data_IF_393778280119
#
_entry.id   IF_393778280119
#
_cell.length_a   1.000
_cell.length_b   1.000
_cell.length_c   1.000
_cell.angle_alpha   90.00
_cell.angle_beta   90.00
_cell.angle_gamma   90.00
#
_symmetry.space_group_name_H-M   'P 1'
#
loop_
_entity.id
_entity.type
_entity.pdbx_description
1 polymer ?
#
# COMPACT_ATOMS: atom_id res chain seq x y z
N UNK A 1 -63.35 -15.20 -1.42
CA UNK A 1 -63.56 -14.94 -2.96
C UNK A 1 -62.31 -14.99 -3.67
N UNK A 2 -61.88 -15.85 -4.39
CA UNK A 2 -60.21 -15.72 -5.18
C UNK A 2 -60.83 -15.59 -6.77
N UNK A 3 -59.68 -14.52 -7.28
CA UNK A 3 -59.89 -14.48 -8.41
C UNK A 3 -58.40 -15.05 -9.37
N UNK A 4 -58.96 -15.76 -10.29
CA UNK A 4 -57.22 -16.58 -10.84
C UNK A 4 -56.73 -15.63 -11.67
N UNK A 5 -55.33 -15.26 -11.92
CA UNK A 5 -55.00 -15.14 -13.23
C UNK A 5 -53.88 -16.53 -13.49
N UNK A 6 -53.54 -17.09 -14.51
CA UNK A 6 -52.88 -18.04 -14.74
C UNK A 6 -52.15 -17.67 -15.98
N UNK A 7 -50.78 -17.34 -16.08
CA UNK A 7 -50.38 -18.02 -17.22
C UNK A 7 -48.75 -18.32 -17.24
N UNK A 8 -48.85 -19.63 -18.30
CA UNK A 8 -47.76 -20.61 -18.61
C UNK A 8 -46.32 -20.36 -18.31
N UNK A 9 -45.69 -21.34 -18.21
CA UNK A 9 -44.38 -22.06 -18.48
C UNK A 9 -43.66 -21.78 -19.86
N UNK A 10 -42.48 -21.54 -19.58
CA UNK A 10 -41.58 -21.39 -20.77
C UNK A 10 -40.95 -22.75 -20.95
N UNK A 11 -40.98 -23.48 -21.77
CA UNK A 11 -40.67 -25.00 -22.16
C UNK A 11 -39.24 -24.80 -22.90
N UNK A 12 -38.27 -25.04 -22.40
CA UNK A 12 -36.55 -25.42 -22.98
C UNK A 12 -36.55 -26.50 -23.66
N UNK A 13 -36.50 -26.85 -24.72
CA UNK A 13 -35.85 -28.52 -25.59
C UNK A 13 -34.79 -28.15 -25.60
N UNK A 14 -33.84 -29.19 -25.67
CA UNK A 14 -33.02 -29.91 -25.74
C UNK A 14 -32.81 -30.04 -27.50
N UNK A 15 -31.29 -29.72 -27.97
CA UNK A 15 -30.90 -30.74 -29.31
C UNK A 15 -29.62 -29.93 -29.54
N UNK A 16 -28.78 -30.85 -29.32
CA UNK A 16 -28.06 -31.67 -29.91
C UNK A 16 -28.33 -32.78 -31.10
N UNK A 17 -27.71 -33.46 -32.14
CA UNK A 17 -26.18 -33.34 -32.74
C UNK A 17 -26.37 -33.01 -33.98
N UNK A 18 -25.65 -32.72 -35.19
CA UNK A 18 -25.05 -32.42 -36.44
C UNK A 18 -23.83 -32.55 -37.04
N UNK A 19 -23.13 -33.38 -37.47
CA UNK A 19 -21.91 -33.68 -37.58
C UNK A 19 -21.99 -32.78 -38.69
N UNK A 20 -20.86 -32.26 -38.85
CA UNK A 20 -20.07 -31.80 -39.59
C UNK A 20 -18.24 -32.25 -39.40
N UNK A 21 -17.75 -32.90 -40.55
CA UNK A 21 -16.44 -33.24 -40.49
C UNK A 21 -16.16 -32.32 -41.32
N UNK A 22 -15.23 -31.30 -40.74
CA UNK A 22 -14.15 -30.64 -41.41
C UNK A 22 -12.74 -30.73 -40.47
N UNK A 23 -11.59 -31.20 -41.35
CA UNK A 23 -10.09 -31.31 -40.30
C UNK A 23 -9.72 -29.81 -40.82
N UNK A 24 -9.73 -28.78 -39.70
CA UNK A 24 -8.64 -28.07 -40.15
C UNK A 24 -7.02 -28.26 -39.65
N UNK A 25 -5.91 -27.92 -40.63
CA UNK A 25 -4.85 -28.17 -40.48
C UNK A 25 -4.23 -27.37 -39.07
N UNK A 26 -3.26 -28.23 -38.40
CA UNK A 26 -2.72 -27.62 -37.76
C UNK A 26 -1.69 -26.41 -37.80
N UNK A 27 -1.68 -25.28 -37.70
CA UNK A 27 -0.64 -24.23 -37.97
C UNK A 27 0.09 -24.34 -36.90
N UNK A 28 1.56 -24.13 -36.83
CA UNK A 28 2.31 -25.08 -35.61
C UNK A 28 2.70 -23.91 -35.46
N UNK A 29 1.91 -23.16 -34.68
CA UNK A 29 2.19 -21.73 -33.78
C UNK A 29 1.91 -21.57 -32.35
N UNK A 30 0.85 -22.46 -31.89
CA UNK A 30 0.49 -22.87 -31.09
C UNK A 30 0.48 -23.44 -29.67
N UNK A 31 2.23 -23.00 -29.47
CA UNK A 31 2.55 -24.34 -27.68
C UNK A 31 2.62 -23.56 -27.54
N UNK A 32 2.22 -22.76 -26.38
CA UNK A 32 2.78 -21.77 -24.64
C UNK A 32 3.42 -22.22 -24.11
N UNK A 33 4.78 -23.46 -24.33
CA UNK A 33 5.64 -24.25 -23.75
C UNK A 33 6.39 -24.03 -24.80
N UNK A 34 6.63 -23.86 -25.77
CA UNK A 34 7.66 -23.83 -27.06
C UNK A 34 8.84 -23.25 -26.48
N UNK A 35 8.87 -21.98 -25.44
CA UNK A 35 9.63 -21.44 -24.63
C UNK A 35 10.71 -22.28 -24.17
N UNK A 36 10.22 -23.40 -23.56
CA UNK A 36 10.92 -24.60 -22.90
C UNK A 36 11.91 -25.90 -23.43
N UNK A 37 11.56 -25.49 -24.92
CA UNK A 37 12.05 -26.42 -25.54
C UNK A 37 13.54 -25.83 -25.26
N UNK A 38 14.79 -26.31 -24.75
CA UNK A 38 15.76 -25.94 -25.08
C UNK A 38 15.95 -26.33 -26.64
N UNK A 39 16.52 -25.09 -27.37
CA UNK A 39 17.08 -25.39 -28.79
C UNK A 39 18.61 -24.98 -28.32
N UNK A 40 19.37 -26.24 -28.74
CA UNK A 40 20.52 -26.49 -28.48
C UNK A 40 21.40 -24.74 -29.34
N UNK A 41 22.08 -24.42 -28.81
CA UNK A 41 22.54 -23.31 -29.03
C UNK A 41 22.96 -23.29 -30.79
N UNK A 42 23.23 -22.68 -31.88
CA UNK A 42 23.81 -22.79 -33.01
C UNK A 42 25.05 -22.59 -32.47
N UNK A 43 26.34 -24.17 -32.93
CA UNK A 43 27.64 -23.91 -32.95
C UNK A 43 28.34 -22.65 -33.84
N UNK A 44 28.51 -21.60 -32.85
CA UNK A 44 28.82 -20.02 -32.97
C UNK A 44 29.59 -20.74 -33.61
N UNK A 45 31.10 -20.13 -34.65
CA UNK A 45 31.73 -20.27 -35.00
C UNK A 45 32.63 -19.11 -34.81
N UNK A 46 33.83 -20.02 -34.20
CA UNK A 46 35.29 -19.17 -33.45
C UNK A 46 35.23 -17.69 -34.16
N UNK A 47 35.22 -17.17 -34.96
CA UNK A 47 35.74 -16.09 -35.69
C UNK A 47 34.18 -15.52 -34.92
N UNK A 48 32.70 -15.52 -35.32
CA UNK A 48 31.64 -15.12 -34.82
C UNK A 48 31.50 -15.02 -33.07
N UNK A 49 32.19 -15.88 -32.58
CA UNK A 49 32.35 -15.45 -31.18
C UNK A 49 33.44 -14.64 -30.80
N UNK A 50 34.11 -14.09 -31.47
CA UNK A 50 35.78 -12.94 -31.24
C UNK A 50 34.57 -11.74 -31.86
N UNK A 51 33.92 -11.57 -33.07
CA UNK A 51 33.03 -10.89 -33.44
C UNK A 51 32.25 -9.58 -32.38
N UNK A 52 31.41 -10.79 -31.51
CA UNK A 52 30.66 -10.64 -30.51
C UNK A 52 31.30 -10.33 -29.51
N UNK A 53 32.35 -10.57 -29.03
CA UNK A 53 32.81 -10.05 -27.76
C UNK A 53 33.88 -8.66 -28.43
N UNK A 54 34.29 -8.53 -29.33
CA UNK A 54 34.71 -7.21 -29.76
C UNK A 54 33.65 -5.79 -30.03
N UNK A 55 32.56 -6.40 -30.07
CA UNK A 55 31.61 -5.57 -30.21
C UNK A 55 31.30 -4.44 -28.75
N UNK A 56 31.58 -3.29 -29.22
CA UNK A 56 31.23 -2.59 -27.96
C UNK A 56 30.20 -2.77 -27.32
N UNK A 57 30.39 -3.25 -26.34
CA UNK A 57 29.35 -3.43 -25.11
C UNK A 57 28.74 -2.14 -24.81
N UNK A 58 27.81 -1.18 -25.50
CA UNK A 58 27.33 -0.35 -24.66
C UNK A 58 26.63 -0.92 -23.50
N UNK A 59 27.57 -0.48 -22.47
CA UNK A 59 26.39 -0.30 -21.18
C UNK A 59 25.21 -0.01 -21.16
N UNK A 60 24.04 -0.85 -21.32
CA UNK A 60 22.84 -0.16 -21.57
C UNK A 60 22.60 0.01 -19.96
N UNK A 61 23.01 1.37 -19.72
CA UNK A 61 23.09 2.22 -18.70
C UNK A 61 21.42 2.66 -19.01
N UNK A 62 20.17 1.47 -18.06
CA UNK A 62 19.57 2.13 -17.94
C UNK A 62 19.03 3.05 -17.58
N UNK A 63 18.11 3.99 -18.26
CA UNK A 63 18.07 5.29 -17.77
C UNK A 63 17.14 5.32 -17.10
N UNK A 64 17.61 5.23 -15.83
CA UNK A 64 16.27 5.06 -14.52
C UNK A 64 15.25 6.10 -14.84
N UNK A 65 15.36 7.30 -15.63
CA UNK A 65 14.32 7.93 -15.86
C UNK A 65 13.08 7.69 -16.26
N UNK A 66 12.44 7.52 -15.33
CA UNK A 66 10.39 7.30 -15.20
C UNK A 66 10.15 6.14 -15.06
N UNK A 67 10.97 5.09 -13.85
CA UNK A 67 9.80 4.20 -12.83
C UNK A 67 8.88 5.55 -12.50
N UNK A 68 7.21 5.38 -12.08
CA UNK A 68 6.23 5.85 -11.26
C UNK A 68 6.83 6.04 -9.75
N UNK A 69 6.85 7.39 -9.16
CA UNK A 69 7.90 8.11 -8.03
C UNK A 69 7.01 6.91 -7.27
N UNK A 70 5.63 5.88 -7.27
CA UNK A 70 5.21 4.64 -6.28
C UNK A 70 6.10 3.21 -6.47
N UNK A 71 6.59 3.32 -7.69
CA UNK A 71 7.76 2.46 -7.83
C UNK A 71 9.15 2.49 -7.55
N UNK A 72 9.57 3.55 -7.57
CA UNK A 72 10.56 3.72 -6.80
C UNK A 72 11.33 3.40 -5.25
N UNK A 73 12.55 2.24 -5.16
CA UNK A 73 12.81 2.24 -4.16
C UNK A 73 12.89 3.03 -2.67
N UNK A 74 12.06 3.26 -1.56
CA UNK A 74 12.80 4.45 -0.71
C UNK A 74 13.70 4.13 -0.30
N UNK A 75 14.25 5.67 -0.36
CA UNK A 75 15.89 6.30 0.27
C UNK A 75 16.27 5.91 1.81
N UNK A 76 15.37 5.56 2.06
CA UNK A 76 15.21 5.29 3.81
C UNK A 76 14.50 4.36 4.27
N UNK A 77 14.78 3.53 5.07
CA UNK A 77 14.14 2.29 5.84
C UNK A 77 13.19 2.84 7.18
N UNK A 78 13.88 4.33 7.78
CA UNK A 78 13.33 5.48 8.47
C UNK A 78 12.26 5.98 8.16
N UNK A 79 11.03 5.68 9.27
CA UNK A 79 10.08 6.45 8.76
C UNK A 79 9.88 8.36 9.49
N UNK A 80 9.87 8.78 7.97
CA UNK A 80 9.63 10.38 8.34
C UNK A 80 11.02 11.07 8.28
N UNK A 81 11.96 10.17 7.63
CA UNK A 81 13.09 10.45 7.28
C UNK A 81 13.32 10.29 5.62
N UNK A 82 13.56 11.40 4.79
CA UNK A 82 13.68 11.24 3.88
C UNK A 82 15.53 11.93 3.46
N UNK A 83 16.10 10.42 2.33
CA UNK A 83 17.31 10.98 1.56
C UNK A 83 16.76 11.85 0.56
N UNK A 84 18.14 13.51 0.58
CA UNK A 84 17.68 14.33 -0.49
C UNK A 84 19.16 14.46 -1.34
N UNK A 85 19.09 13.55 -2.30
CA UNK A 85 20.12 13.99 -3.19
C UNK A 85 20.12 14.54 -4.33
N UNK A 86 20.56 16.02 -4.48
CA UNK A 86 20.45 16.94 -5.27
C UNK A 86 21.94 17.23 -5.81
N UNK A 87 22.48 16.70 -7.00
CA UNK A 87 23.82 16.96 -7.61
C UNK A 87 24.07 18.18 -7.92
N UNK A 88 23.38 18.45 -8.76
CA UNK A 88 23.17 19.92 -9.34
C UNK A 88 23.13 21.21 -8.85
N UNK A 89 22.77 20.99 -7.11
CA UNK A 89 23.03 21.95 -6.56
C UNK A 89 23.66 21.85 -5.19
N UNK A 90 24.87 20.44 -5.49
CA UNK A 90 25.46 20.06 -4.43
C UNK A 90 24.40 20.08 -2.74
N UNK A 91 23.70 19.71 -3.00
CA UNK A 91 22.61 19.60 -1.94
C UNK A 91 22.35 18.14 -1.09
N UNK A 92 23.02 17.62 0.29
CA UNK A 92 23.17 16.15 -0.21
C UNK A 92 23.02 16.19 1.73
N UNK A 93 21.81 15.59 1.90
CA UNK A 93 21.13 15.31 3.31
C UNK A 93 20.05 14.40 3.61
N UNK A 94 19.43 14.60 4.81
CA UNK A 94 18.39 13.74 5.45
C UNK A 94 17.31 15.23 5.58
N UNK A 95 16.23 14.69 5.19
CA UNK A 95 14.81 15.47 5.44
C UNK A 95 13.89 14.85 6.52
N UNK A 96 13.91 15.47 7.58
CA UNK A 96 13.37 15.27 8.58
C UNK A 96 12.07 15.79 9.01
N UNK A 97 10.81 14.88 8.96
CA UNK A 97 9.34 15.41 8.80
C UNK A 97 8.66 14.65 9.76
N UNK A 98 8.53 15.77 11.20
CA UNK A 98 7.19 14.89 11.97
C UNK A 98 6.20 15.98 12.15
N UNK A 99 4.98 14.67 12.41
CA UNK A 99 3.40 15.59 12.15
C UNK A 99 2.61 14.35 13.28
N UNK A 100 2.38 15.80 14.51
CA UNK A 100 1.93 15.01 15.47
C UNK A 100 0.69 16.07 15.93
N UNK A 101 -0.63 15.50 16.03
CA UNK A 101 -1.87 16.26 16.38
C UNK A 101 -1.62 17.79 16.06
N UNK A 102 -1.72 18.01 14.70
CA UNK A 102 -1.80 19.64 13.73
C UNK A 102 -0.41 20.23 13.98
N UNK A 103 0.78 19.88 14.76
CA UNK A 103 1.94 20.43 15.05
C UNK A 103 3.20 19.80 13.89
N UNK A 104 3.42 20.25 13.18
CA UNK A 104 4.29 20.01 12.22
C UNK A 104 5.89 20.26 12.81
N UNK A 105 6.82 19.32 12.83
CA UNK A 105 8.55 19.68 12.67
C UNK A 105 8.72 19.73 11.77
N UNK A 106 9.66 20.49 11.16
CA UNK A 106 10.78 19.69 10.21
C UNK A 106 12.22 20.13 9.93
N UNK A 107 12.92 19.14 10.13
CA UNK A 107 14.57 20.15 10.02
C UNK A 107 15.22 19.09 8.97
N UNK A 108 16.58 20.03 8.12
CA UNK A 108 17.26 19.22 7.28
C UNK A 108 18.56 19.17 8.01
N UNK A 109 19.05 18.06 7.94
CA UNK A 109 20.87 17.61 8.42
C UNK A 109 21.65 17.14 6.95
N UNK A 110 22.14 18.24 6.80
CA UNK A 110 23.40 18.01 5.80
C UNK A 110 24.28 17.37 5.59
N UNK A 111 25.11 16.99 4.97
CA UNK A 111 25.86 15.82 5.12
C UNK A 111 27.52 16.37 5.52
N UNK A 112 27.08 17.55 4.37
CA UNK A 112 28.82 18.67 4.47
C UNK A 112 28.89 19.11 5.62
N UNK A 113 28.11 19.44 6.51
CA UNK A 113 27.90 19.81 8.56
C UNK A 113 28.06 18.60 9.41
N UNK A 114 27.73 17.86 8.71
CA UNK A 114 27.70 16.52 9.99
C UNK A 114 28.64 15.66 9.40
N UNK A 115 29.27 15.64 8.52
CA UNK A 115 31.01 15.35 8.06
C UNK A 115 30.63 13.91 7.10
N UNK A 116 29.56 13.35 7.42
CA UNK A 116 29.75 11.89 6.26
C UNK A 116 27.45 11.44 6.05
N UNK A 117 27.41 10.76 5.80
CA UNK A 117 26.15 10.52 5.26
C UNK A 117 25.64 9.47 6.78
N UNK A 118 26.51 8.58 7.47
CA UNK A 118 25.85 8.26 8.48
C UNK A 118 25.62 8.45 9.31
N UNK A 119 26.52 10.06 9.75
CA UNK A 119 26.92 10.87 10.70
C UNK A 119 25.08 11.76 11.16
N UNK A 120 24.93 12.30 9.53
CA UNK A 120 23.77 12.98 9.41
C UNK A 120 22.75 12.06 9.58
N UNK A 121 22.78 10.73 9.19
CA UNK A 121 21.46 9.86 9.69
C UNK A 121 21.10 9.86 11.20
N UNK A 122 22.47 9.36 11.66
CA UNK A 122 21.92 9.71 13.53
C UNK A 122 21.83 11.28 13.81
N UNK A 123 22.32 11.98 13.60
CA UNK A 123 21.66 13.05 13.98
C UNK A 123 20.07 13.34 13.48
N UNK A 124 19.71 12.57 12.54
CA UNK A 124 18.15 13.15 11.93
C UNK A 124 17.90 11.91 12.76
N UNK A 125 18.00 10.83 12.77
CA UNK A 125 16.82 9.68 14.11
C UNK A 125 17.09 10.61 15.38
N UNK A 126 18.19 10.82 15.78
CA UNK A 126 18.03 11.47 17.09
C UNK A 126 17.12 12.62 17.32
N UNK A 127 17.02 13.50 16.30
CA UNK A 127 16.61 14.50 16.65
C UNK A 127 14.74 14.42 17.00
N UNK A 128 14.70 13.50 15.64
CA UNK A 128 13.49 13.27 14.86
C UNK A 128 12.78 12.23 16.67
N UNK A 129 13.18 11.38 17.22
CA UNK A 129 13.14 10.59 18.48
C UNK A 129 13.00 11.36 19.81
N UNK A 130 13.63 12.94 19.87
CA UNK A 130 13.33 13.65 20.80
C UNK A 130 12.60 14.75 20.41
N UNK A 131 12.23 14.72 19.12
CA UNK A 131 10.86 15.97 18.54
C UNK A 131 10.10 15.03 19.10
N UNK A 132 9.25 13.43 18.51
CA UNK A 132 8.48 12.57 19.03
C UNK A 132 8.12 12.35 20.27
N UNK A 133 8.94 12.72 20.98
CA UNK A 133 8.84 12.56 22.44
C UNK A 133 8.38 14.00 23.37
N UNK A 134 8.74 14.99 22.63
CA UNK A 134 8.34 16.05 22.85
C UNK A 134 6.98 16.48 22.66
N UNK A 135 7.30 15.57 21.57
CA UNK A 135 4.94 15.90 20.76
C UNK A 135 4.07 14.89 21.60
N UNK A 136 4.79 14.29 22.52
CA UNK A 136 4.48 12.75 23.10
C UNK A 136 3.32 12.13 21.99
N UNK A 137 4.12 11.77 21.08
CA UNK A 137 3.93 10.78 20.11
C UNK A 137 4.01 9.44 19.97
N UNK A 138 3.27 8.65 20.04
CA UNK A 138 3.48 6.88 20.22
C UNK A 138 4.92 6.52 19.32
N UNK A 139 6.23 6.14 19.32
CA UNK A 139 7.00 5.40 18.66
C UNK A 139 6.13 4.19 18.22
N UNK A 140 5.33 4.44 17.01
CA UNK A 140 5.30 3.33 15.85
C UNK A 140 5.44 3.63 14.75
N UNK A 141 5.98 2.31 13.95
CA UNK A 141 6.58 2.58 12.16
C UNK A 141 5.07 2.72 11.48
N UNK A 142 4.01 2.47 11.83
CA UNK A 142 3.05 2.39 11.34
C UNK A 142 2.32 3.67 11.17
N UNK A 143 1.95 4.06 10.73
CA UNK A 143 0.81 5.66 10.58
C UNK A 143 0.01 5.79 11.49
N UNK A 144 -0.16 7.00 12.68
CA UNK A 144 -0.75 7.28 13.50
C UNK A 144 -1.51 8.71 13.41
N UNK A 145 -2.71 8.59 13.79
CA UNK A 145 -3.32 9.65 13.02
C UNK A 145 -3.80 10.41 14.65
N UNK A 146 -3.05 11.69 14.86
CA UNK A 146 -3.30 12.11 16.09
C UNK A 146 -4.96 13.17 16.33
N UNK A 147 -5.38 13.40 14.99
CA UNK A 147 -6.24 14.64 15.03
C UNK A 147 -7.90 13.73 14.58
N UNK A 148 -8.87 13.90 15.30
CA UNK A 148 -10.22 13.56 14.87
C UNK A 148 -10.71 14.38 14.05
N UNK A 149 -11.15 14.11 12.64
CA UNK A 149 -11.87 15.24 11.85
C UNK A 149 -13.26 15.21 11.58
N UNK A 150 -13.72 14.58 12.81
CA UNK A 150 -15.42 13.99 12.87
C UNK A 150 -16.11 15.12 13.84
N UNK A 151 -17.33 15.26 14.10
CA UNK A 151 -18.07 16.04 14.94
C UNK A 151 -18.11 15.51 16.13
N UNK A 152 -17.75 13.90 16.42
CA UNK A 152 -17.56 13.26 18.04
C UNK A 152 -15.85 13.88 18.35
N UNK A 153 -15.24 14.50 17.59
CA UNK A 153 -13.79 14.73 18.78
C UNK A 153 -13.09 13.59 19.09
N UNK A 154 -13.31 12.30 18.43
CA UNK A 154 -13.01 11.01 18.72
C UNK A 154 -12.23 10.64 17.42
N UNK A 155 -10.50 10.12 17.41
CA UNK A 155 -9.94 9.91 16.41
C UNK A 155 -10.74 8.31 15.96
N UNK A 156 -11.57 8.84 14.54
CA UNK A 156 -11.74 7.62 13.98
C UNK A 156 -12.72 6.70 14.51
N UNK A 157 -13.84 7.49 15.29
CA UNK A 157 -15.09 7.17 15.74
C UNK A 157 -16.05 8.42 14.84
N UNK A 158 -16.92 8.25 13.98
CA UNK A 158 -18.33 8.98 13.14
C UNK A 158 -19.30 8.37 14.03
N UNK A 159 -20.50 9.80 14.00
CA UNK A 159 -21.81 9.36 14.04
C UNK A 159 -22.52 9.27 12.45
N UNK A 160 -23.10 8.21 12.39
CA UNK A 160 -23.27 7.85 10.94
C UNK A 160 -25.11 7.30 11.12
N UNK A 161 -25.97 7.24 10.05
CA UNK A 161 -26.88 6.75 10.09
C UNK A 161 -26.88 5.35 8.97
N UNK A 162 -27.10 4.29 9.60
CA UNK A 162 -27.21 2.63 8.88
C UNK A 162 -28.48 2.53 9.57
N UNK A 163 -29.55 2.32 8.12
CA UNK A 163 -30.63 1.49 8.35
C UNK A 163 -31.73 1.74 9.04
N UNK A 164 -31.39 3.64 8.21
CA UNK A 164 -32.52 4.35 9.03
C UNK A 164 -32.04 4.71 10.90
N UNK A 165 -31.34 3.63 11.23
CA UNK A 165 -31.01 3.93 12.80
C UNK A 165 -29.41 5.02 12.79
N UNK A 166 -29.45 5.89 13.66
CA UNK A 166 -28.29 6.62 14.42
C UNK A 166 -27.14 5.48 14.72
N UNK A 167 -26.03 5.68 14.66
CA UNK A 167 -25.23 4.94 14.96
C UNK A 167 -23.73 5.78 15.13
N UNK A 168 -23.05 5.26 16.27
CA UNK A 168 -21.59 5.43 16.46
C UNK A 168 -20.76 4.50 15.75
N UNK A 169 -19.87 4.45 14.71
CA UNK A 169 -19.16 3.99 14.01
C UNK A 169 -17.82 4.30 14.50
N UNK A 170 -17.14 3.29 15.41
CA UNK A 170 -15.48 3.11 15.28
C UNK A 170 -14.93 2.45 14.21
N UNK A 171 -13.57 2.76 13.76
CA UNK A 171 -12.92 2.53 12.74
C UNK A 171 -11.74 2.30 13.16
N UNK A 172 -10.84 1.34 12.69
CA UNK A 172 -9.59 1.06 13.33
C UNK A 172 -8.43 0.23 11.91
N UNK A 173 -7.73 -0.11 11.84
CA UNK A 173 -6.73 -0.62 10.60
C UNK A 173 -6.25 -1.75 11.27
N UNK A 174 -6.23 -3.09 10.86
CA UNK A 174 -5.70 -4.06 11.47
C UNK A 174 -4.77 -4.60 10.07
N UNK A 175 -3.97 -4.54 10.20
CA UNK A 175 -2.42 -5.03 9.46
C UNK A 175 -2.85 -4.32 7.62
N UNK A 176 -3.18 -5.18 6.82
CA UNK A 176 -3.84 -3.98 5.63
C UNK A 176 -5.14 -3.99 5.68
N UNK A 177 -5.85 -4.68 6.45
CA UNK A 177 -7.53 -4.81 6.46
C UNK A 177 -8.31 -3.60 7.12
N UNK A 178 -8.95 -2.87 6.91
CA UNK A 178 -10.01 -1.83 7.96
C UNK A 178 -11.11 -2.77 8.77
N UNK A 179 -11.35 -2.44 9.75
CA UNK A 179 -12.17 -3.15 10.32
C UNK A 179 -12.92 -1.55 10.96
N UNK A 180 -14.39 -2.10 11.21
CA UNK A 180 -15.70 -1.55 11.88
C UNK A 180 -16.82 -1.73 12.71
N UNK A 181 -16.84 -1.17 13.49
CA UNK A 181 -18.03 -1.70 14.60
C UNK A 181 -19.00 -0.53 14.72
N UNK A 182 -20.38 -0.73 14.71
CA UNK A 182 -21.07 0.37 14.94
C UNK A 182 -21.86 -0.38 16.28
N UNK A 183 -22.15 0.90 17.10
CA UNK A 183 -23.02 1.12 18.38
C UNK A 183 -24.39 1.83 17.90
N UNK A 184 -25.36 1.50 18.05
CA UNK A 184 -26.63 2.23 17.76
C UNK A 184 -27.27 3.33 19.12
N UNK A 185 -27.37 4.40 18.91
CA UNK A 185 -27.88 5.23 19.94
C UNK A 185 -29.03 4.86 20.56
N UNK A 186 -30.00 4.61 19.59
CA UNK A 186 -31.16 3.84 19.84
C UNK A 186 -31.37 3.15 21.28
N UNK A 187 -30.46 2.23 20.99
CA UNK A 187 -30.18 0.95 22.19
C UNK A 187 -29.40 1.19 23.49
N UNK A 188 -28.31 2.10 22.96
CA UNK A 188 -27.79 2.42 24.35
C UNK A 188 -27.91 4.39 24.78
N UNK A 189 -28.13 4.86 24.18
CA UNK A 189 -28.34 6.48 24.32
C UNK A 189 -26.83 6.92 23.44
N UNK A 190 -27.47 8.14 23.48
CA UNK A 190 -26.05 8.78 22.70
C UNK A 190 -24.79 8.63 23.43
N UNK A 191 -24.50 9.14 25.10
CA UNK A 191 -23.36 9.19 26.15
C UNK A 191 -22.75 7.85 26.35
N UNK A 192 -23.65 7.00 26.02
CA UNK A 192 -23.42 5.44 26.46
C UNK A 192 -22.42 5.32 25.35
N UNK A 193 -23.12 4.67 23.81
CA UNK A 193 -22.86 4.71 22.50
C UNK A 193 -21.76 5.09 22.20
N UNK A 194 -21.28 6.51 22.91
CA UNK A 194 -19.87 7.31 22.44
C UNK A 194 -19.15 6.53 23.11
N UNK A 195 -19.50 6.00 24.74
CA UNK A 195 -18.23 6.07 25.57
C UNK A 195 -17.90 4.43 25.10
N UNK A 196 -18.80 3.83 24.83
CA UNK A 196 -18.69 2.48 24.20
C UNK A 196 -17.47 2.65 22.75
N UNK A 197 -17.94 3.28 21.61
CA UNK A 197 -17.26 3.51 20.60
C UNK A 197 -16.03 4.05 21.25
N UNK A 198 -15.94 4.38 21.99
CA UNK A 198 -14.39 5.46 22.51
C UNK A 198 -13.60 4.17 22.29
N UNK A 199 -14.05 3.34 23.99
CA UNK A 199 -13.46 2.11 24.53
C UNK A 199 -13.10 0.74 23.67
N UNK A 200 -14.20 0.71 22.45
CA UNK A 200 -13.63 -0.17 21.11
C UNK A 200 -12.80 0.45 20.46
N UNK A 201 -12.44 1.91 20.09
CA UNK A 201 -11.32 2.25 19.31
C UNK A 201 -9.67 1.85 20.17
N UNK A 202 -9.81 2.50 21.59
CA UNK A 202 -8.75 2.84 22.34
C UNK A 202 -8.14 0.76 22.86
N UNK A 203 -8.93 0.15 22.88
CA UNK A 203 -9.04 -1.55 22.64
C UNK A 203 -7.85 -1.41 21.63
N UNK A 204 -8.64 -1.68 20.44
CA UNK A 204 -7.71 -1.63 19.40
C UNK A 204 -6.95 -0.62 18.62
N UNK A 205 -6.80 0.37 19.31
CA UNK A 205 -4.94 0.80 19.30
C UNK A 205 -3.84 0.38 20.36
N UNK A 206 -4.57 0.19 21.48
CA UNK A 206 -3.41 -0.70 22.53
C UNK A 206 -3.16 -2.06 21.66
N UNK A 207 -3.78 -2.91 21.23
CA UNK A 207 -3.44 -3.91 20.34
C UNK A 207 -2.23 -3.81 19.23
N UNK A 208 -3.20 -2.45 18.67
CA UNK A 208 -1.91 -2.05 17.48
C UNK A 208 -0.79 -1.92 18.09
N UNK A 209 -0.85 -1.06 18.82
CA UNK A 209 0.75 -0.85 19.50
C UNK A 209 1.71 -2.01 20.11
N UNK A 210 0.57 -2.72 20.53
CA UNK A 210 1.62 -3.89 21.29
C UNK A 210 1.90 -4.96 20.12
N UNK A 211 1.45 -4.87 19.05
CA UNK A 211 1.55 -5.89 17.94
C UNK A 211 2.80 -5.02 16.90
N UNK A 212 4.03 -5.65 16.64
CA UNK A 212 4.82 -5.39 15.68
C UNK A 212 3.90 -5.64 13.88
N UNK A 213 4.58 -4.46 13.31
CA UNK A 213 3.68 -4.72 11.81
C UNK A 213 4.67 -6.70 11.47
N UNK A 214 3.98 -7.72 11.15
CA UNK A 214 3.97 -8.52 10.65
C UNK A 214 4.85 -7.96 9.28
N UNK A 215 5.68 -7.88 8.50
CA UNK A 215 6.59 -7.30 7.30
C UNK A 215 6.26 -8.47 6.50
#
# INVERSE_FOLDING_TARGET
MPRRHAVRPVNLPASEPTTTNGHPQSHPDDDPMSVLRYEPLPDLDPEQARQLLSAPTTPVVADTKKLPARLRPKTTKHKGITRIDHPAKRTFGYFVRVTWNKQRRSKFFSDSVYGDRLAALAAAIEWRNATERELGKPRTERQVIGVARTSTGIVGVRRTIKDGREVYEATWRDGNRIRRTSYSIAKHGERRALALARRAREKYERQRQRTPAAD
#
